data_IF_159321297412
#
_entry.id   IF_159321297412
#
_cell.length_a   1.000
_cell.length_b   1.000
_cell.length_c   1.000
_cell.angle_alpha   90.00
_cell.angle_beta   90.00
_cell.angle_gamma   90.00
#
_symmetry.space_group_name_H-M   'P 1'
#
loop_
_entity.id
_entity.type
_entity.pdbx_description
1 polymer ?
#
# COMPACT_ATOMS: atom_id res chain seq x y z
N UNK A 1 -16.75 31.07 34.80
CA UNK A 1 -16.97 29.84 34.06
C UNK A 1 -16.23 29.78 32.47
N UNK A 2 -17.24 31.06 31.76
CA UNK A 2 -16.32 31.06 30.19
C UNK A 2 -14.87 31.46 29.76
N UNK A 3 -14.15 32.44 30.87
CA UNK A 3 -13.09 32.57 31.48
C UNK A 3 -11.76 31.65 31.30
N UNK A 4 -12.32 30.95 32.20
CA UNK A 4 -11.21 29.40 32.46
C UNK A 4 -11.42 28.43 31.53
N UNK A 5 -12.63 28.64 30.72
CA UNK A 5 -12.27 27.50 29.41
C UNK A 5 -11.45 27.77 28.27
N UNK A 6 -11.69 29.20 28.16
CA UNK A 6 -10.85 30.50 27.07
C UNK A 6 -9.47 29.78 27.45
N UNK A 7 -9.41 29.81 28.81
CA UNK A 7 -7.64 29.25 29.36
C UNK A 7 -6.96 28.31 29.36
N UNK A 8 -7.73 27.66 29.41
CA UNK A 8 -8.06 26.17 29.26
C UNK A 8 -7.95 25.59 27.89
N UNK A 9 -8.52 26.13 26.88
CA UNK A 9 -7.96 26.13 25.53
C UNK A 9 -7.01 26.60 24.77
N UNK A 10 -6.54 27.68 25.61
CA UNK A 10 -5.24 28.27 24.99
C UNK A 10 -4.14 27.52 25.14
N UNK A 11 -4.43 27.16 26.79
CA UNK A 11 -2.95 26.37 27.07
C UNK A 11 -2.88 25.12 26.15
N UNK A 12 -4.14 24.35 26.05
CA UNK A 12 -4.02 23.38 25.57
C UNK A 12 -3.68 23.37 23.98
N UNK A 13 -4.22 24.74 23.39
CA UNK A 13 -3.45 24.43 21.69
C UNK A 13 -2.14 25.04 21.87
N UNK A 14 -1.44 25.55 22.50
CA UNK A 14 0.09 26.43 22.17
C UNK A 14 0.97 25.00 23.16
N UNK A 15 0.29 23.71 23.68
CA UNK A 15 0.76 22.53 24.56
C UNK A 15 1.05 21.79 23.08
N UNK A 16 -0.14 21.53 22.57
CA UNK A 16 -0.55 20.81 21.81
C UNK A 16 0.35 21.12 20.41
N UNK A 17 0.98 22.28 20.03
CA UNK A 17 1.48 22.80 18.38
C UNK A 17 3.15 22.63 18.73
N UNK A 18 3.26 22.76 19.89
CA UNK A 18 4.51 22.94 20.48
C UNK A 18 5.09 21.19 20.38
N UNK A 19 4.49 20.30 20.99
CA UNK A 19 4.63 18.70 20.58
C UNK A 19 4.84 18.56 19.44
N UNK A 20 3.89 18.84 19.03
CA UNK A 20 3.87 18.37 17.19
C UNK A 20 5.14 18.99 16.55
N UNK A 21 5.10 20.35 16.51
CA UNK A 21 6.49 20.47 16.09
C UNK A 21 7.90 19.90 16.25
N UNK A 22 8.00 20.03 17.41
CA UNK A 22 8.61 18.32 18.34
C UNK A 22 9.12 17.44 17.47
N UNK A 23 8.02 16.65 17.67
CA UNK A 23 7.96 15.42 16.95
C UNK A 23 8.12 15.35 15.32
N UNK A 24 7.71 16.13 14.73
CA UNK A 24 7.37 16.52 13.07
C UNK A 24 9.14 16.49 12.82
N UNK A 25 9.65 17.82 13.84
CA UNK A 25 10.89 18.07 13.72
C UNK A 25 11.97 16.44 13.63
N UNK A 26 11.41 15.53 14.63
CA UNK A 26 12.42 14.79 15.34
C UNK A 26 12.51 13.59 14.01
N UNK A 27 11.21 13.13 13.30
CA UNK A 27 10.80 11.95 12.22
C UNK A 27 11.21 12.95 11.12
N UNK A 28 11.73 14.04 10.85
CA UNK A 28 12.17 14.66 9.51
C UNK A 28 13.81 14.26 9.69
N UNK A 29 14.25 14.61 10.84
CA UNK A 29 15.15 14.49 11.32
C UNK A 29 16.04 12.78 11.03
N UNK A 30 14.91 11.91 11.13
CA UNK A 30 15.45 10.75 11.16
C UNK A 30 15.09 9.69 9.49
N UNK A 31 14.25 10.77 9.07
CA UNK A 31 14.14 10.36 7.71
C UNK A 31 15.39 10.93 7.25
N UNK A 32 15.79 12.02 7.51
CA UNK A 32 17.17 12.78 6.19
C UNK A 32 18.13 11.83 6.98
N UNK A 33 18.83 11.55 8.39
CA UNK A 33 19.41 10.18 8.83
C UNK A 33 19.57 9.22 7.12
N UNK A 34 18.40 8.59 7.25
CA UNK A 34 18.53 7.36 6.98
C UNK A 34 18.41 7.04 5.11
N UNK A 35 18.17 8.54 4.35
CA UNK A 35 17.86 8.72 2.90
C UNK A 35 19.40 10.00 3.33
N UNK A 36 20.55 10.12 3.34
CA UNK A 36 21.53 10.69 3.34
C UNK A 36 21.71 11.04 1.84
N UNK A 37 21.55 10.25 0.83
CA UNK A 37 21.67 10.58 -0.67
C UNK A 37 21.22 11.72 -1.32
N UNK A 38 19.95 11.90 -0.84
CA UNK A 38 18.89 12.87 -1.72
C UNK A 38 19.51 14.33 -1.19
N UNK A 39 19.29 14.85 -2.00
CA UNK A 39 19.80 16.29 -2.14
C UNK A 39 19.19 17.07 -1.54
N UNK A 40 19.35 17.99 -0.62
CA UNK A 40 18.45 19.30 -0.16
C UNK A 40 17.91 20.12 -0.86
N UNK A 41 16.57 20.09 -0.98
CA UNK A 41 15.54 20.97 -1.28
C UNK A 41 14.84 21.85 -0.59
N UNK A 42 14.72 23.15 -0.43
CA UNK A 42 14.80 23.88 1.16
C UNK A 42 12.83 23.76 0.52
N UNK A 43 12.45 23.64 -0.40
CA UNK A 43 10.73 24.37 -1.22
C UNK A 43 10.32 22.60 -0.59
N UNK A 44 11.17 21.48 -0.79
CA UNK A 44 9.96 20.21 -1.15
C UNK A 44 10.10 19.54 0.21
N UNK A 45 11.52 19.92 1.01
CA UNK A 45 11.55 19.79 2.66
C UNK A 45 10.87 20.63 3.85
N UNK A 46 10.71 21.80 3.37
CA UNK A 46 9.69 22.50 4.12
C UNK A 46 8.06 21.87 4.16
N UNK A 47 7.95 21.27 2.92
CA UNK A 47 6.57 21.05 2.43
C UNK A 47 6.38 19.76 2.82
N UNK A 48 7.15 18.84 3.14
CA UNK A 48 7.03 17.83 3.92
C UNK A 48 7.31 17.70 5.29
N UNK A 49 8.18 18.89 5.88
CA UNK A 49 7.93 19.31 7.54
C UNK A 49 6.31 19.44 7.75
N UNK A 50 5.96 20.65 6.65
CA UNK A 50 4.49 21.02 6.95
C UNK A 50 3.80 20.66 7.24
N UNK A 51 3.61 19.42 6.22
CA UNK A 51 2.34 18.13 6.44
C UNK A 51 2.85 17.23 7.25
N UNK A 52 4.09 17.13 7.85
CA UNK A 52 3.79 15.81 8.45
C UNK A 52 3.66 16.65 10.40
N UNK A 53 3.97 17.80 10.82
CA UNK A 53 3.46 18.64 11.75
C UNK A 53 1.50 18.83 11.34
N UNK A 54 1.29 18.77 10.84
CA UNK A 54 -0.01 18.72 10.45
C UNK A 54 -0.92 17.96 10.59
N UNK A 55 0.11 16.54 10.21
CA UNK A 55 -0.48 15.01 10.53
C UNK A 55 -0.51 14.87 12.05
N UNK A 56 0.70 14.92 12.55
CA UNK A 56 1.32 14.68 14.32
C UNK A 56 0.01 15.42 14.92
N UNK A 57 -0.65 16.97 14.73
CA UNK A 57 -1.36 17.93 15.55
C UNK A 57 -2.71 17.53 15.11
N UNK A 58 -3.14 16.47 14.14
CA UNK A 58 -4.37 16.02 14.40
C UNK A 58 -4.26 15.04 15.02
N UNK A 59 -3.53 14.27 15.32
CA UNK A 59 -3.51 12.56 16.00
C UNK A 59 -2.69 13.41 17.48
N UNK A 60 -1.99 13.78 17.67
CA UNK A 60 -2.63 14.41 19.28
C UNK A 60 -3.15 15.13 19.46
N UNK A 61 -4.48 15.73 18.94
CA UNK A 61 -5.85 16.47 19.05
C UNK A 61 -6.68 15.15 19.52
N UNK A 62 -6.88 14.24 18.54
CA UNK A 62 -7.26 12.97 18.26
C UNK A 62 -7.38 12.26 19.71
N UNK A 63 -6.08 12.02 20.24
CA UNK A 63 -5.92 11.46 21.74
C UNK A 63 -6.45 12.38 22.65
N UNK A 64 -5.94 13.98 22.82
CA UNK A 64 -6.68 14.53 23.69
C UNK A 64 -8.13 14.19 23.63
N UNK A 65 -8.73 14.70 22.66
CA UNK A 65 -10.31 14.44 22.89
C UNK A 65 -10.56 13.05 23.11
N UNK A 66 -10.12 12.26 23.01
CA UNK A 66 -10.63 11.16 23.02
C UNK A 66 -10.70 10.91 24.88
N UNK A 67 -9.58 11.56 25.61
CA UNK A 67 -9.35 11.42 27.20
C UNK A 67 -10.03 12.35 27.74
N UNK A 68 -10.35 13.84 27.07
CA UNK A 68 -11.28 14.41 27.54
C UNK A 68 -12.71 13.88 27.43
N UNK A 69 -13.01 13.17 26.45
CA UNK A 69 -14.71 12.22 26.50
C UNK A 69 -14.46 11.46 27.76
N UNK A 70 -13.48 10.89 27.92
CA UNK A 70 -13.36 10.00 28.92
C UNK A 70 -13.99 10.22 30.46
N UNK A 71 -13.08 11.79 30.90
CA UNK A 71 -13.16 12.04 31.72
C UNK A 71 -14.67 13.13 32.05
N UNK A 72 -15.17 13.42 30.59
CA UNK A 72 -16.85 13.62 30.76
C UNK A 72 -17.62 12.78 31.07
N UNK A 73 -17.45 11.85 30.43
CA UNK A 73 -18.09 10.52 30.86
C UNK A 73 -17.66 9.81 32.79
N UNK A 74 -16.61 9.94 32.54
CA UNK A 74 -16.27 9.69 34.21
C UNK A 74 -16.85 10.74 35.06
N UNK A 75 -17.27 12.16 34.89
CA UNK A 75 -18.11 13.07 36.04
C UNK A 75 -19.12 12.62 35.36
N UNK A 76 -20.00 12.53 34.53
CA UNK A 76 -21.31 12.26 34.11
C UNK A 76 -21.71 11.29 34.80
N UNK A 77 -21.01 9.62 35.14
CA UNK A 77 -21.44 8.72 35.61
C UNK A 77 -21.02 8.97 37.08
N UNK A 78 -19.93 9.80 37.51
CA UNK A 78 -20.46 10.32 39.33
C UNK A 78 -21.69 11.32 39.71
N UNK A 79 -22.17 11.79 38.15
CA UNK A 79 -23.62 12.40 38.96
C UNK A 79 -24.63 11.37 38.88
N UNK A 80 -24.60 10.53 38.49
CA UNK A 80 -26.12 9.49 38.40
C UNK A 80 -25.72 8.60 39.52
N UNK A 81 -26.27 8.76 40.63
CA UNK A 81 -26.14 7.52 42.20
C UNK A 81 -26.55 6.34 41.61
N UNK A 82 -25.79 5.66 40.84
CA UNK A 82 -25.26 4.40 41.09
C UNK A 82 -24.74 3.45 41.73
N UNK A 83 -25.43 2.49 42.60
CA UNK A 83 -24.82 1.57 43.56
C UNK A 83 -23.22 1.31 43.25
N UNK A 84 -22.45 1.08 43.54
CA UNK A 84 -21.07 1.53 43.19
C UNK A 84 -20.35 0.13 42.61
N UNK A 85 -21.08 -1.12 42.52
CA UNK A 85 -21.20 -2.53 41.77
C UNK A 85 -21.84 -2.23 40.28
N UNK A 86 -22.69 -1.25 39.98
CA UNK A 86 -23.04 -0.94 38.70
C UNK A 86 -22.19 0.03 38.19
N UNK A 87 -21.71 0.74 38.96
CA UNK A 87 -20.27 1.65 38.24
C UNK A 87 -19.45 1.29 37.91
N UNK A 88 -18.61 -0.30 38.36
CA UNK A 88 -17.54 -0.67 38.25
C UNK A 88 -17.89 -1.66 37.58
N UNK A 89 -18.93 -2.42 36.89
CA UNK A 89 -19.66 -3.09 35.62
C UNK A 89 -19.53 -2.24 34.78
N UNK A 90 -20.40 -1.34 34.58
CA UNK A 90 -20.15 0.01 33.37
C UNK A 90 -18.90 0.63 33.11
N UNK A 91 -17.88 0.63 33.74
CA UNK A 91 -16.40 1.22 33.43
C UNK A 91 -15.97 -0.38 32.93
N UNK A 92 -15.88 -1.29 33.35
CA UNK A 92 -15.61 -2.89 32.92
C UNK A 92 -16.07 -3.39 31.00
N UNK A 93 -17.57 -2.94 30.83
CA UNK A 93 -18.36 -3.29 29.69
C UNK A 93 -17.48 -2.16 28.59
N UNK A 94 -17.60 -0.76 29.13
CA UNK A 94 -16.64 0.57 27.82
C UNK A 94 -15.64 0.35 27.52
N UNK A 95 -14.65 -0.54 28.93
CA UNK A 95 -13.03 -0.51 28.43
C UNK A 95 -13.17 -2.30 27.38
N UNK A 96 -14.16 -2.69 27.89
CA UNK A 96 -14.39 -4.35 26.36
C UNK A 96 -14.89 -4.13 25.34
N UNK A 97 -15.69 -2.92 25.37
CA UNK A 97 -16.41 -2.46 23.87
C UNK A 97 -15.02 -1.54 23.02
N UNK A 98 -14.65 -0.81 24.08
CA UNK A 98 -13.12 -0.34 23.51
C UNK A 98 -12.23 -1.15 22.57
N UNK A 99 -11.63 -2.14 24.06
CA UNK A 99 -10.75 -2.62 23.49
C UNK A 99 -11.62 -3.89 21.72
N UNK A 100 -12.70 -3.93 21.69
CA UNK A 100 -13.08 -4.95 20.93
C UNK A 100 -12.92 -4.08 19.78
N UNK A 101 -13.28 -3.06 19.69
CA UNK A 101 -13.04 -1.89 18.87
C UNK A 101 -11.45 -2.12 17.80
N UNK A 102 -10.71 -1.80 19.14
CA UNK A 102 -9.59 -1.54 18.59
C UNK A 102 -8.75 -3.24 18.40
N UNK A 103 -9.52 -3.92 18.35
CA UNK A 103 -8.94 -5.85 17.71
C UNK A 103 -9.50 -5.72 16.63
N UNK A 104 -10.94 -5.14 16.49
CA UNK A 104 -11.62 -5.05 15.10
C UNK A 104 -10.51 -4.79 14.05
N UNK A 105 -9.96 -4.40 14.07
CA UNK A 105 -8.78 -3.43 12.73
C UNK A 105 -7.61 -4.10 12.35
N UNK A 106 -7.37 -5.14 12.08
CA UNK A 106 -6.43 -6.24 11.63
C UNK A 106 -7.22 -7.17 10.84
N UNK A 107 -7.51 -5.93 9.70
CA UNK A 107 -7.77 -6.00 8.14
C UNK A 107 -6.27 -6.06 7.63
N UNK A 108 -5.40 -6.96 7.46
CA UNK A 108 -4.32 -7.08 6.95
C UNK A 108 -4.07 -6.58 5.74
N UNK A 109 -4.91 -5.22 5.33
CA UNK A 109 -4.75 -4.72 3.88
C UNK A 109 -3.06 -4.32 3.72
N UNK A 110 -2.70 -5.22 2.94
CA UNK A 110 -1.21 -4.56 2.56
C UNK A 110 -1.50 -3.75 1.16
N UNK A 111 -0.82 -2.73 1.12
CA UNK A 111 -0.76 -1.76 -0.24
C UNK A 111 0.23 -1.07 -0.50
N UNK A 112 0.88 -1.15 -1.44
CA UNK A 112 2.19 -0.41 -2.04
C UNK A 112 2.84 -0.59 -3.45
N UNK A 113 3.93 -0.36 -3.56
CA UNK A 113 4.70 -0.18 -4.55
C UNK A 113 6.09 -1.26 -4.58
N UNK A 114 6.57 -2.01 -5.77
CA UNK A 114 7.33 -2.76 -6.18
C UNK A 114 7.99 -1.87 -6.97
N UNK A 115 9.36 -2.00 -7.35
CA UNK A 115 9.81 -1.33 -8.67
C UNK A 115 11.48 -1.88 -8.79
N UNK A 116 11.60 -2.32 -9.86
CA UNK A 116 12.66 -2.67 -10.53
C UNK A 116 13.10 -1.86 -10.88
N UNK A 117 14.15 -0.98 -10.53
CA UNK A 117 15.12 0.05 -11.07
C UNK A 117 15.73 0.17 -12.27
N UNK A 118 16.48 -1.46 -12.44
CA UNK A 118 16.88 -1.21 -14.02
C UNK A 118 15.70 -1.59 -15.17
N UNK A 119 15.14 -1.90 -14.98
CA UNK A 119 13.45 -2.28 -16.44
C UNK A 119 12.44 -1.21 -16.23
N UNK A 120 12.59 -0.40 -14.98
CA UNK A 120 11.51 0.24 -14.67
C UNK A 120 10.29 -0.75 -14.75
N UNK A 121 9.92 -1.70 -14.54
CA UNK A 121 9.10 -2.76 -13.81
C UNK A 121 8.78 -1.88 -12.61
N UNK A 122 6.82 -1.31 -12.40
CA UNK A 122 6.42 -0.88 -11.72
C UNK A 122 5.61 -2.29 -11.15
N UNK A 123 4.94 -3.13 -9.73
CA UNK A 123 3.76 -3.11 -9.47
C UNK A 123 3.23 -2.70 -8.51
N UNK A 124 2.07 -2.14 -8.73
CA UNK A 124 1.36 -1.47 -7.65
C UNK A 124 0.60 -3.03 -6.74
N UNK A 125 0.16 -2.95 -5.45
CA UNK A 125 -0.11 -3.95 -5.01
C UNK A 125 -1.09 -3.71 -4.12
N UNK A 126 -2.24 -4.24 -3.78
CA UNK A 126 -3.08 -4.56 -3.00
C UNK A 126 -3.77 -5.97 -2.62
N UNK A 127 -3.69 -6.29 -1.12
CA UNK A 127 -3.79 -7.17 -0.45
C UNK A 127 -3.16 -8.65 -0.65
N UNK A 128 -2.64 -8.81 -1.81
CA UNK A 128 -1.60 -9.64 -2.41
C UNK A 128 -0.36 -8.98 -2.42
N UNK A 129 0.77 -9.25 -2.18
CA UNK A 129 2.66 -8.43 -1.60
C UNK A 129 3.46 -9.00 -2.24
N UNK A 130 4.06 -8.91 -3.67
CA UNK A 130 4.95 -9.12 -4.29
C UNK A 130 6.53 -9.34 -3.09
N UNK A 131 7.17 -9.79 -3.17
CA UNK A 131 8.34 -9.87 -2.22
C UNK A 131 9.42 -9.25 -3.37
N UNK A 132 9.54 -9.65 -4.70
CA UNK A 132 10.20 -9.00 -6.15
C UNK A 132 9.41 -9.33 -7.22
N UNK A 133 9.78 -8.33 -7.92
CA UNK A 133 9.50 -8.29 -9.50
C UNK A 133 10.23 -8.00 -10.28
N UNK A 134 10.59 -8.88 -11.63
CA UNK A 134 11.59 -9.12 -12.54
C UNK A 134 11.13 -9.45 -14.16
N UNK A 135 11.99 -8.74 -15.40
CA UNK A 135 11.20 -9.52 -16.45
C UNK A 135 12.66 -10.62 -16.41
N UNK A 136 12.25 -11.25 -17.24
CA UNK A 136 13.27 -12.73 -17.52
C UNK A 136 12.79 -13.14 -18.81
N UNK A 137 14.21 -13.25 -19.82
CA UNK A 137 13.92 -13.51 -20.89
C UNK A 137 15.11 -14.46 -21.68
N UNK A 138 15.26 -15.94 -22.48
CA UNK A 138 16.19 -17.14 -22.09
C UNK A 138 16.87 -17.11 -20.73
N UNK A 139 15.90 -17.16 -19.64
CA UNK A 139 16.38 -17.62 -18.71
C UNK A 139 17.56 -16.89 -17.25
N UNK A 140 17.59 -15.67 -18.07
CA UNK A 140 18.41 -14.38 -17.70
C UNK A 140 17.46 -13.27 -17.57
N UNK A 141 17.77 -12.65 -15.89
CA UNK A 141 17.25 -11.62 -15.64
C UNK A 141 17.34 -10.44 -16.34
N UNK A 142 16.57 -9.56 -16.79
CA UNK A 142 16.52 -8.40 -17.80
C UNK A 142 16.92 -7.43 -16.74
N UNK A 143 17.98 -6.35 -17.83
CA UNK A 143 18.50 -4.97 -16.51
C UNK A 143 18.00 -3.96 -18.03
N UNK A 144 17.17 -4.40 -19.09
CA UNK A 144 16.85 -3.22 -19.57
C UNK A 144 15.54 -3.57 -20.48
N UNK A 145 14.87 -2.92 -21.23
CA UNK A 145 13.48 -3.20 -21.85
C UNK A 145 13.58 -2.99 -23.10
N UNK A 146 14.59 -3.33 -24.16
CA UNK A 146 15.06 -3.30 -25.54
C UNK A 146 14.45 -5.29 -25.64
N UNK A 147 13.57 -5.29 -26.17
CA UNK A 147 13.08 -6.96 -26.90
C UNK A 147 12.88 -7.12 -28.54
N UNK A 148 13.27 -7.85 -28.57
CA UNK A 148 13.29 -8.35 -30.24
C UNK A 148 11.92 -8.90 -30.81
N UNK A 149 11.65 -8.72 -31.67
CA UNK A 149 9.79 -9.02 -32.41
C UNK A 149 10.52 -10.45 -32.82
N UNK A 150 9.69 -10.84 -32.00
CA UNK A 150 9.16 -12.52 -32.14
C UNK A 150 9.66 -13.10 -30.92
N UNK A 151 10.18 -12.11 -29.79
CA UNK A 151 10.45 -12.83 -28.94
C UNK A 151 9.86 -13.00 -28.07
N UNK A 152 9.52 -13.91 -26.89
CA UNK A 152 8.77 -14.01 -25.75
C UNK A 152 9.95 -13.72 -24.44
N UNK A 153 9.14 -12.88 -23.28
CA UNK A 153 9.42 -12.53 -21.90
C UNK A 153 8.83 -13.16 -20.72
N UNK A 154 9.26 -13.39 -19.30
CA UNK A 154 8.33 -13.79 -18.46
C UNK A 154 8.49 -12.67 -17.61
N UNK A 155 7.31 -12.01 -17.58
CA UNK A 155 6.96 -10.94 -15.94
C UNK A 155 6.84 -12.38 -15.23
N UNK A 156 7.36 -11.82 -14.03
CA UNK A 156 7.34 -12.54 -12.73
C UNK A 156 7.55 -11.68 -11.40
N UNK A 157 6.79 -12.33 -10.19
CA UNK A 157 6.55 -11.86 -9.13
C UNK A 157 6.56 -12.97 -8.42
N UNK A 158 7.41 -12.89 -7.52
CA UNK A 158 8.33 -13.72 -6.53
C UNK A 158 7.95 -13.55 -5.18
N UNK A 159 8.03 -14.57 -4.37
CA UNK A 159 7.51 -14.97 -3.16
C UNK A 159 6.45 -13.69 -2.51
N UNK A 160 5.40 -14.56 -3.29
CA UNK A 160 3.99 -14.19 -3.20
C UNK A 160 3.61 -13.97 -2.01
N UNK A 161 2.61 -13.18 -1.09
CA UNK A 161 2.54 -13.21 0.27
C UNK A 161 0.70 -12.48 0.34
N UNK A 162 -0.22 -13.01 0.78
CA UNK A 162 -1.90 -12.50 1.20
C UNK A 162 -2.43 -13.35 0.38
N UNK A 163 -2.13 -14.63 -0.60
CA UNK A 163 -3.72 -15.33 -1.11
C UNK A 163 -4.53 -15.37 -0.34
N UNK A 164 -5.74 -15.64 -0.55
CA UNK A 164 -6.54 -15.98 0.07
C UNK A 164 -6.48 -17.85 0.17
N UNK A 165 -6.61 -18.53 1.09
CA UNK A 165 -6.42 -20.07 1.15
C UNK A 165 -7.96 -20.51 1.04
N UNK A 166 -8.31 -21.33 0.51
CA UNK A 166 -9.54 -22.63 0.84
C UNK A 166 -9.14 -23.81 0.52
N UNK A 167 -9.18 -24.83 1.13
CA UNK A 167 -8.71 -26.07 1.03
C UNK A 167 -7.38 -26.69 0.84
N UNK A 168 -6.69 -25.73 1.08
CA UNK A 168 -5.24 -25.73 0.78
C UNK A 168 -4.89 -25.51 -0.79
N UNK A 169 -5.78 -24.73 -1.73
CA UNK A 169 -5.85 -24.50 -2.64
C UNK A 169 -5.98 -22.71 -2.76
N UNK A 170 -5.23 -21.98 -3.71
CA UNK A 170 -5.84 -20.67 -4.45
C UNK A 170 -6.23 -20.61 -5.88
N UNK A 171 -6.38 -19.80 -5.73
CA UNK A 171 -7.64 -19.25 -7.09
C UNK A 171 -7.00 -17.84 -7.89
N UNK A 172 -5.79 -18.10 -8.82
CA UNK A 172 -5.58 -16.46 -9.56
C UNK A 172 -5.87 -16.23 -10.86
N UNK A 173 -6.12 -15.01 -11.01
CA UNK A 173 -7.10 -14.60 -12.49
C UNK A 173 -5.34 -14.08 -13.02
N UNK A 174 -5.10 -13.61 -14.52
CA UNK A 174 -4.59 -13.25 -14.79
C UNK A 174 -4.81 -12.50 -16.34
N UNK A 175 -4.64 -11.06 -16.51
CA UNK A 175 -4.85 -10.10 -17.59
C UNK A 175 -3.51 -9.56 -18.19
N UNK A 176 -3.53 -9.74 -19.56
CA UNK A 176 -2.51 -9.22 -20.14
C UNK A 176 -2.98 -7.67 -21.03
N UNK A 177 -2.58 -6.71 -21.13
CA UNK A 177 -3.08 -5.68 -21.78
C UNK A 177 -1.61 -4.84 -22.78
N UNK A 178 -1.44 -4.96 -23.88
CA UNK A 178 -0.19 -4.21 -24.95
C UNK A 178 -0.41 -3.28 -25.33
N UNK A 179 -0.42 -1.69 -24.98
CA UNK A 179 -0.86 -0.86 -25.58
C UNK A 179 0.17 0.27 -26.69
N UNK A 180 0.21 0.44 -27.57
CA UNK A 180 1.07 2.01 -28.07
C UNK A 180 0.99 3.04 -27.63
N UNK A 181 1.97 4.05 -27.29
CA UNK A 181 1.56 5.31 -27.23
C UNK A 181 0.46 6.26 -27.56
N UNK A 182 -0.04 5.34 -28.54
CA UNK A 182 -1.55 6.09 -29.02
C UNK A 182 -2.77 5.47 -28.60
N UNK A 183 -2.77 4.41 -27.54
CA UNK A 183 -3.52 3.50 -27.06
C UNK A 183 -4.17 2.73 -27.61
N UNK A 184 -3.76 2.30 -29.03
CA UNK A 184 -4.26 0.88 -29.63
C UNK A 184 -3.41 0.09 -29.31
N UNK A 185 -4.23 -1.09 -29.03
CA UNK A 185 -4.53 -2.03 -27.90
C UNK A 185 -3.99 -3.62 -29.09
N UNK A 186 -2.83 -3.84 -29.20
CA UNK A 186 -2.49 -4.96 -30.55
C UNK A 186 -2.57 -6.28 -29.39
N UNK A 187 -2.63 -6.25 -28.11
CA UNK A 187 -2.86 -7.74 -27.42
C UNK A 187 -3.61 -7.25 -26.23
N UNK A 188 -5.12 -7.44 -25.41
CA UNK A 188 -5.60 -7.90 -24.69
C UNK A 188 -6.37 -8.84 -24.45
N UNK A 189 -6.13 -9.37 -23.54
CA UNK A 189 -6.52 -10.67 -22.68
C UNK A 189 -7.11 -10.83 -21.56
N UNK A 190 -8.15 -10.90 -21.30
CA UNK A 190 -9.17 -10.56 -20.11
C UNK A 190 -8.59 -11.67 -18.78
N UNK A 191 -8.49 -12.76 -19.32
CA UNK A 191 -8.19 -13.83 -18.05
C UNK A 191 -7.17 -15.03 -18.96
N UNK A 192 -6.06 -14.98 -18.69
CA UNK A 192 -5.21 -16.36 -18.98
C UNK A 192 -5.23 -17.14 -18.64
N UNK A 193 -5.75 -17.41 -17.34
CA UNK A 193 -6.21 -18.66 -16.67
C UNK A 193 -7.46 -19.00 -16.22
N UNK A 194 -8.10 -18.43 -17.17
CA UNK A 194 -9.31 -19.06 -17.15
C UNK A 194 -9.65 -20.37 -16.97
N UNK A 195 -9.02 -21.15 -17.13
CA UNK A 195 -9.25 -22.21 -17.48
C UNK A 195 -8.54 -23.38 -16.50
N UNK A 196 -7.28 -22.87 -15.90
CA UNK A 196 -6.84 -23.99 -15.01
C UNK A 196 -6.42 -22.47 -13.92
N UNK A 197 -7.35 -22.19 -13.34
CA UNK A 197 -6.74 -21.14 -12.23
C UNK A 197 -6.57 -21.35 -11.19
N UNK A 198 -6.78 -22.79 -10.53
CA UNK A 198 -6.57 -23.50 -9.06
C UNK A 198 -5.36 -24.17 -8.50
N UNK A 199 -4.79 -23.41 -7.65
CA UNK A 199 -3.34 -23.94 -7.84
C UNK A 199 -3.29 -24.27 -6.06
N UNK A 200 -2.57 -25.60 -5.64
CA UNK A 200 -2.18 -25.72 -4.31
C UNK A 200 -0.97 -24.64 -3.69
N UNK A 201 -1.54 -24.55 -2.90
CA UNK A 201 -0.82 -23.23 -2.20
C UNK A 201 0.94 -23.55 -1.99
N UNK A 202 1.25 -24.47 -1.66
CA UNK A 202 2.66 -24.37 -1.84
C UNK A 202 3.33 -24.47 -3.01
N UNK A 203 2.67 -24.70 -4.48
CA UNK A 203 3.36 -24.65 -5.36
C UNK A 203 3.39 -22.65 -5.91
N UNK A 204 2.62 -22.31 -5.22
CA UNK A 204 2.39 -20.51 -5.42
C UNK A 204 3.18 -19.95 -5.04
N UNK A 205 4.79 -20.14 -5.33
CA UNK A 205 5.58 -18.81 -4.70
C UNK A 205 6.01 -17.69 -5.31
N UNK A 206 5.72 -17.87 -6.91
CA UNK A 206 5.68 -16.84 -7.89
C UNK A 206 4.36 -16.88 -8.59
N UNK A 207 4.07 -16.04 -9.29
CA UNK A 207 2.92 -15.35 -10.42
C UNK A 207 3.94 -14.91 -11.69
N UNK A 208 3.51 -15.75 -12.95
CA UNK A 208 4.11 -15.02 -14.41
C UNK A 208 3.24 -15.33 -15.22
N UNK A 209 3.45 -14.61 -16.01
CA UNK A 209 2.94 -14.27 -17.16
C UNK A 209 4.37 -14.03 -18.85
N UNK A 210 3.88 -15.09 -19.47
CA UNK A 210 4.74 -14.69 -20.50
C UNK A 210 4.34 -13.87 -21.20
N UNK A 211 4.86 -12.85 -21.90
CA UNK A 211 4.49 -11.80 -22.90
C UNK A 211 5.35 -12.40 -24.46
N UNK A 212 4.43 -12.61 -25.45
CA UNK A 212 4.95 -12.94 -27.04
C UNK A 212 5.03 -11.83 -27.58
N UNK A 213 6.00 -11.37 -28.40
CA UNK A 213 6.10 -10.02 -28.64
C UNK A 213 5.93 -10.23 -30.42
N UNK A 214 5.47 -9.53 -31.63
CA UNK A 214 4.91 -10.00 -32.64
C UNK A 214 4.21 -9.14 -33.66
N UNK A 215 3.46 -9.58 -34.60
CA UNK A 215 2.45 -8.40 -35.67
C UNK A 215 1.77 -8.39 -34.54
N UNK A 216 0.76 -7.19 -34.18
CA UNK A 216 1.12 -6.02 -35.33
C UNK A 216 2.22 -5.01 -34.41
N UNK A 217 2.64 -5.56 -33.69
CA UNK A 217 4.08 -4.58 -33.48
C UNK A 217 4.85 -4.35 -34.12
N UNK A 218 5.36 -2.97 -34.18
CA UNK A 218 6.41 -2.23 -35.02
C UNK A 218 7.69 -2.36 -34.55
N UNK A 219 8.79 -2.35 -35.11
CA UNK A 219 10.13 -2.36 -34.85
C UNK A 219 10.49 -0.81 -34.62
N UNK A 220 11.35 -0.16 -33.69
CA UNK A 220 11.53 0.69 -32.55
C UNK A 220 10.73 1.55 -32.01
N UNK A 221 9.77 1.05 -32.03
CA UNK A 221 8.34 1.59 -31.29
C UNK A 221 8.75 0.92 -29.80
N UNK A 222 7.71 1.80 -28.59
CA UNK A 222 7.70 1.50 -27.53
C UNK A 222 5.81 1.27 -27.29
N UNK A 223 6.05 -0.13 -26.18
CA UNK A 223 4.87 -0.13 -26.20
C UNK A 223 4.84 -0.23 -24.53
N UNK A 224 3.31 0.47 -23.82
CA UNK A 224 3.13 -0.15 -22.68
C UNK A 224 2.90 -1.43 -22.20
N UNK A 225 3.13 -2.31 -21.50
CA UNK A 225 2.41 -4.04 -20.94
C UNK A 225 1.71 -3.71 -19.60
N UNK A 226 0.72 -4.00 -20.04
CA UNK A 226 0.26 -4.39 -18.02
C UNK A 226 0.11 -5.78 -17.93
N UNK A 227 -0.11 -6.44 -17.28
CA UNK A 227 -0.04 -7.52 -16.43
C UNK A 227 -1.09 -7.69 -15.09
N UNK A 228 -2.17 -8.12 -14.87
CA UNK A 228 -2.66 -8.03 -13.71
C UNK A 228 -2.85 -9.61 -13.67
N UNK A 229 -2.44 -9.59 -11.62
CA UNK A 229 -2.88 -10.81 -11.45
C UNK A 229 -3.59 -10.58 -10.36
N UNK A 230 -4.88 -11.08 -10.17
CA UNK A 230 -5.85 -11.08 -8.84
C UNK A 230 -6.48 -12.61 -8.55
N UNK A 231 -6.73 -12.59 -6.95
CA UNK A 231 -6.93 -13.34 -5.95
C UNK A 231 -8.48 -13.49 -6.29
N UNK A 232 -8.91 -14.54 -6.32
CA UNK A 232 -10.61 -14.97 -7.51
C UNK A 232 -10.80 -15.36 -5.92
N UNK A 233 -10.58 -15.89 -4.88
CA UNK A 233 -11.34 -15.98 -3.46
C UNK A 233 -10.74 -15.11 -2.70
N UNK A 234 -10.21 -13.93 -2.80
CA UNK A 234 -10.21 -12.77 -2.14
C UNK A 234 -9.86 -11.27 -2.99
N UNK A 235 -9.86 -10.42 -2.25
CA UNK A 235 -9.76 -8.79 -3.04
C UNK A 235 -8.17 -8.40 -3.06
N UNK A 236 -7.39 -9.64 -3.61
CA UNK A 236 -5.96 -8.93 -3.53
C UNK A 236 -5.78 -8.89 -4.75
N UNK A 237 -4.62 -7.88 -5.64
CA UNK A 237 -4.31 -7.38 -7.04
C UNK A 237 -2.81 -6.52 -6.84
N UNK A 238 -2.15 -7.27 -7.92
CA UNK A 238 -1.34 -6.84 -8.26
C UNK A 238 -1.30 -6.49 -9.69
N UNK A 239 -1.02 -5.20 -10.33
CA UNK A 239 -1.06 -4.71 -11.15
C UNK A 239 0.70 -4.26 -11.53
N UNK A 240 1.05 -5.29 -12.73
CA UNK A 240 2.53 -5.11 -12.99
C UNK A 240 2.35 -3.64 -14.49
N UNK A 241 3.56 -2.94 -14.25
CA UNK A 241 3.37 -1.98 -15.26
C UNK A 241 5.24 -1.79 -15.85
N UNK A 242 5.39 -2.41 -17.18
CA UNK A 242 6.60 -1.97 -17.29
C UNK A 242 6.53 -1.32 -19.37
N UNK A 243 7.24 -0.19 -19.52
CA UNK A 243 7.82 0.13 -21.45
C UNK A 243 8.62 -0.67 -21.54
N UNK A 244 8.37 -1.37 -22.65
CA UNK A 244 9.53 -1.96 -23.19
C UNK A 244 9.50 -1.32 -24.90
N UNK A 245 10.71 -1.30 -25.30
CA UNK A 245 10.86 -0.81 -26.62
C UNK A 245 11.04 -2.15 -27.73
N UNK A 246 10.80 -2.49 -28.90
CA UNK A 246 10.91 -2.91 -30.14
C UNK A 246 12.03 -2.96 -30.18
N UNK A 247 12.44 -4.08 -30.59
CA UNK A 247 14.33 -3.95 -31.45
C UNK A 247 14.38 -4.97 -32.37
N UNK A 248 15.37 -4.92 -33.60
CA UNK A 248 15.32 -5.80 -34.75
C UNK A 248 16.35 -6.99 -34.30
N UNK A 249 16.45 -8.04 -34.63
CA UNK A 249 17.48 -8.68 -34.10
C UNK A 249 17.97 -8.97 -35.44
N UNK A 250 19.84 -8.74 -35.73
CA UNK A 250 20.57 -8.38 -36.21
C UNK A 250 20.66 -9.78 -37.08
#
# INVERSE_FOLDING_TARGET
MKFYLLQGLKTFFRGTIGISLILSFSVYAWARILFYEVPFSAKEDFSILFKLTGLSWAMILGLKGSLYSFIAIGELLQRINFPSFAKWVGSFVIILLLSAILFSCQAQSSAGIKKDFNTGLTATYKNIEPGEVLLVMNDEVLNHTDIPIGESFLLINKNIKGLVEKNDKVSVGCSLTISDKKGKKPLEAADLFKDNDVFNKKDVNYLKCTVSTGEPMQWEENYDVVVTFWDKYGTGKIANKVTIRMIDIP
#
